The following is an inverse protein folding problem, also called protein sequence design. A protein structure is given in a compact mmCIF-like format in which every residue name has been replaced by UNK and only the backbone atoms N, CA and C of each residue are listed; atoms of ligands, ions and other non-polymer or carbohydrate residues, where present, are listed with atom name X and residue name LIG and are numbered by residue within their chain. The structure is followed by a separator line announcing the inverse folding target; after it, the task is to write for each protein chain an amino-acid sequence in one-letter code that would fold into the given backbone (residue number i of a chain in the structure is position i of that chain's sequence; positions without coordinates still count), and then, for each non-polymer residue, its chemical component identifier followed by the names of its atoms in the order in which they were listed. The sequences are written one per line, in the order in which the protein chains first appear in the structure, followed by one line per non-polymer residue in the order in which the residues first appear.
data_IF_511451489246
#
_entry.id   IF_511451489246
#
_cell.length_a   1.000
_cell.length_b   1.000
_cell.length_c   1.000
_cell.angle_alpha   90.00
_cell.angle_beta   90.00
_cell.angle_gamma   90.00
#
_symmetry.space_group_name_H-M   'P 1'
#
loop_
_entity.id
_entity.type
_entity.pdbx_description
1 polymer ?
#
# COMPACT_ATOMS: atom_id res chain seq x y z
N UNK A 1 26.54 -5.10 -16.29
CA UNK A 1 25.83 -4.46 -14.84
C UNK A 1 25.60 -2.90 -14.93
N UNK A 2 24.03 -3.29 -15.41
CA UNK A 2 23.13 -2.19 -15.31
C UNK A 2 23.14 -1.53 -13.97
N UNK A 3 23.97 -0.55 -13.21
CA UNK A 3 23.36 0.30 -11.82
C UNK A 3 21.98 0.53 -11.70
N UNK A 4 21.32 -0.06 -10.78
CA UNK A 4 20.20 0.21 -10.47
C UNK A 4 20.10 1.69 -10.15
N UNK A 5 18.95 3.21 -10.95
CA UNK A 5 19.58 4.13 -10.62
C UNK A 5 19.18 4.40 -9.01
N UNK A 6 19.75 5.14 -8.70
CA UNK A 6 19.73 5.40 -6.95
C UNK A 6 18.70 6.73 -6.98
N UNK A 7 17.81 6.58 -6.53
CA UNK A 7 16.12 7.48 -5.92
C UNK A 7 16.94 9.06 -5.89
N UNK A 8 16.16 9.91 -6.78
CA UNK A 8 16.51 11.20 -6.32
C UNK A 8 15.85 11.27 -4.73
N UNK A 9 16.20 12.66 -4.08
CA UNK A 9 15.97 13.01 -3.30
C UNK A 9 14.82 13.18 -3.17
N UNK A 10 14.01 13.68 -3.95
CA UNK A 10 12.68 13.75 -4.13
C UNK A 10 12.12 12.32 -3.91
N UNK A 11 12.34 11.25 -4.62
CA UNK A 11 11.79 9.94 -4.11
C UNK A 11 12.12 9.21 -3.10
N UNK A 12 13.29 10.02 -2.52
CA UNK A 12 13.90 9.71 -1.05
C UNK A 12 12.80 10.19 -0.11
N UNK A 13 12.47 11.21 -0.33
CA UNK A 13 11.54 12.36 0.38
C UNK A 13 9.94 11.84 0.83
N UNK A 14 9.92 11.98 -0.59
CA UNK A 14 8.17 11.47 -1.04
C UNK A 14 8.29 9.70 0.01
N UNK A 15 9.14 8.82 0.00
CA UNK A 15 9.06 7.51 0.17
C UNK A 15 8.99 7.23 1.92
N UNK A 16 10.10 8.74 2.43
CA UNK A 16 9.74 8.85 4.42
C UNK A 16 8.43 9.44 4.38
N UNK A 17 8.25 10.20 3.71
CA UNK A 17 6.95 11.02 4.59
C UNK A 17 5.56 10.39 3.77
N UNK A 18 5.27 9.25 2.98
CA UNK A 18 4.63 8.09 2.89
C UNK A 18 4.95 7.35 3.96
N UNK A 19 5.69 6.75 4.58
CA UNK A 19 5.72 5.94 5.61
C UNK A 19 5.46 6.87 6.88
N UNK A 20 6.03 7.87 6.82
CA UNK A 20 5.44 8.33 8.16
C UNK A 20 3.82 8.35 8.17
N UNK A 21 3.21 8.76 7.36
CA UNK A 21 1.82 9.14 7.27
C UNK A 21 1.03 7.45 7.48
N UNK A 22 1.68 6.09 7.19
CA UNK A 22 1.03 4.85 7.15
C UNK A 22 1.22 4.60 8.93
N UNK A 23 2.46 5.10 9.21
CA UNK A 23 2.93 4.70 11.07
C UNK A 23 2.18 5.80 11.58
N UNK A 24 1.23 6.52 11.03
CA UNK A 24 0.46 7.44 11.94
C UNK A 24 1.09 8.78 12.86
N UNK A 25 2.58 9.07 12.06
CA UNK A 25 3.47 10.30 12.71
C UNK A 25 3.10 11.47 12.19
N UNK A 26 2.45 11.69 11.08
CA UNK A 26 1.65 12.94 10.32
C UNK A 26 0.22 12.49 11.34
N UNK A 27 -0.30 13.76 11.65
CA UNK A 27 -1.55 13.93 12.32
C UNK A 27 -2.83 14.79 10.81
N UNK A 28 -3.72 14.32 10.60
CA UNK A 28 -4.75 14.68 9.86
C UNK A 28 -4.90 16.63 10.44
N UNK A 29 -5.33 16.16 12.04
CA UNK A 29 -5.47 17.89 12.53
C UNK A 29 -4.57 18.93 12.35
N UNK A 30 -2.93 18.42 12.06
CA UNK A 30 -2.30 19.45 11.89
C UNK A 30 -1.85 19.92 10.39
N UNK A 31 -1.23 21.31 10.53
CA UNK A 31 -0.66 21.93 9.62
C UNK A 31 0.96 21.71 9.76
N UNK A 32 1.61 21.07 8.72
CA UNK A 32 3.82 20.82 8.49
C UNK A 32 3.62 22.16 7.75
N UNK A 33 4.45 22.47 8.05
CA UNK A 33 5.35 23.27 7.00
C UNK A 33 6.40 22.60 6.31
N UNK A 34 6.87 22.88 4.83
CA UNK A 34 7.92 21.98 4.69
C UNK A 34 9.43 22.79 5.31
N UNK A 35 9.56 23.75 5.44
CA UNK A 35 11.10 23.77 6.14
C UNK A 35 10.89 22.80 7.91
N UNK A 36 9.50 22.50 8.34
CA UNK A 36 9.95 22.15 9.45
C UNK A 36 9.57 20.66 9.35
N UNK A 37 9.54 20.15 8.41
CA UNK A 37 9.25 18.78 7.96
C UNK A 37 11.35 18.39 7.39
N UNK A 38 11.23 19.45 6.76
CA UNK A 38 12.59 19.07 6.57
C UNK A 38 13.67 18.81 7.44
N UNK A 39 13.26 19.62 8.50
CA UNK A 39 14.35 19.70 9.76
C UNK A 39 14.31 18.39 10.14
N UNK A 40 13.16 18.08 10.49
CA UNK A 40 12.96 16.71 11.06
C UNK A 40 12.99 15.42 9.98
N UNK A 41 13.46 15.31 8.97
CA UNK A 41 13.84 13.80 8.27
C UNK A 41 15.17 14.59 7.64
N UNK A 42 15.77 15.45 8.65
CA UNK A 42 17.46 15.90 8.13
C UNK A 42 17.77 15.54 6.94
N UNK A 43 16.59 16.57 6.00
CA UNK A 43 16.95 17.08 5.11
C UNK A 43 16.55 17.98 3.88
N UNK A 44 17.19 18.77 2.97
CA UNK A 44 17.20 19.78 2.51
C UNK A 44 15.60 20.34 2.14
N UNK A 45 15.15 21.23 2.22
CA UNK A 45 13.53 21.95 1.91
C UNK A 45 13.51 21.72 0.37
N UNK A 46 14.34 21.52 -0.83
CA UNK A 46 13.88 21.61 -2.11
C UNK A 46 13.01 20.31 -2.13
N UNK A 47 13.58 19.00 -1.71
CA UNK A 47 13.07 17.36 -2.21
C UNK A 47 11.97 17.30 -1.27
N UNK A 48 11.84 18.08 -0.28
CA UNK A 48 10.82 18.11 0.90
C UNK A 48 9.20 18.64 0.21
N UNK A 49 9.88 20.08 -0.36
CA UNK A 49 8.57 20.42 -0.86
C UNK A 49 8.13 20.01 -1.92
N UNK A 50 9.07 19.46 -3.00
CA UNK A 50 8.71 18.72 -4.04
C UNK A 50 7.68 17.36 -3.96
N UNK A 51 8.11 16.87 -2.35
CA UNK A 51 7.64 15.75 -2.15
C UNK A 51 6.46 16.13 -1.70
N UNK A 52 6.12 16.81 -0.81
CA UNK A 52 4.75 17.37 -0.25
C UNK A 52 3.58 17.76 -1.92
N UNK A 53 4.19 18.40 -2.49
CA UNK A 53 3.33 19.30 -3.72
C UNK A 53 2.85 17.95 -4.51
N UNK A 54 3.77 16.67 -4.91
CA UNK A 54 3.38 15.25 -5.32
C UNK A 54 2.08 14.94 -5.18
N UNK A 55 2.70 14.62 -3.72
CA UNK A 55 1.38 14.49 -2.58
C UNK A 55 -0.03 14.85 -2.32
N UNK A 56 0.06 16.84 -2.88
CA UNK A 56 -1.23 17.40 -3.04
C UNK A 56 -1.52 16.73 -4.48
N UNK A 57 -0.91 16.45 -5.50
CA UNK A 57 -1.28 16.37 -6.70
C UNK A 57 -2.00 14.61 -7.15
N UNK A 58 -1.70 13.91 -6.05
CA UNK A 58 -2.16 12.96 -5.43
C UNK A 58 -3.34 12.77 -4.31
N UNK A 59 -3.64 13.80 -4.07
CA UNK A 59 -4.95 14.53 -3.19
C UNK A 59 -4.61 13.18 -1.76
N UNK A 60 -3.38 12.90 -1.28
CA UNK A 60 -3.30 12.28 -0.33
C UNK A 60 -3.27 13.50 1.02
N UNK A 61 -2.67 14.78 0.44
CA UNK A 61 -2.05 16.03 0.68
C UNK A 61 -2.94 17.31 0.50
N UNK A 62 -3.12 18.78 0.83
CA UNK A 62 -3.21 19.80 0.98
C UNK A 62 -2.48 20.83 1.28
N UNK A 63 -2.83 21.88 0.16
CA UNK A 63 -1.81 23.02 0.26
C UNK A 63 -2.71 24.20 1.49
N UNK A 64 -2.13 24.13 2.83
CA UNK A 64 -3.09 25.43 3.17
C UNK A 64 -1.75 26.71 2.78
N UNK A 65 -2.81 27.70 2.31
CA UNK A 65 -2.36 28.68 1.85
C UNK A 65 -1.18 29.65 3.11
N UNK A 66 -0.65 29.82 2.78
CA UNK A 66 0.72 30.70 3.41
C UNK A 66 0.96 29.91 4.72
N UNK A 67 0.30 28.60 4.89
CA UNK A 67 0.92 27.87 6.61
C UNK A 67 1.22 26.75 5.81
N UNK A 68 1.39 26.28 4.92
CA UNK A 68 2.02 24.59 4.92
C UNK A 68 0.96 23.33 4.41
N UNK A 69 0.78 22.29 4.85
CA UNK A 69 0.67 21.39 3.92
C UNK A 69 -0.69 20.54 5.38
N UNK A 70 -1.85 20.01 5.21
CA UNK A 70 -2.07 19.27 6.11
C UNK A 70 -2.63 17.75 5.43
N UNK A 71 -2.72 16.55 5.87
CA UNK A 71 -3.19 15.40 5.41
C UNK A 71 -4.80 15.82 5.14
N UNK A 72 -5.50 14.93 3.87
CA UNK A 72 -6.75 15.20 3.53
C UNK A 72 -7.37 13.89 4.44
N UNK A 73 -8.71 14.57 5.27
CA UNK A 73 -9.11 13.19 5.84
C UNK A 73 -9.60 12.39 5.23
N UNK A 74 -9.59 11.05 5.36
CA UNK A 74 -10.55 9.80 4.82
C UNK A 74 -11.17 9.51 5.99
N UNK A 75 -12.91 9.74 5.44
CA UNK A 75 -14.31 8.90 5.72
C UNK A 75 -13.93 7.86 5.41
N UNK A 76 -14.76 6.70 6.57
CA UNK A 76 -15.21 5.74 6.38
C UNK A 76 -16.00 5.50 4.87
N UNK A 77 -17.03 6.45 4.24
CA UNK A 77 -17.30 6.10 2.96
C UNK A 77 -16.34 6.31 2.23
N UNK A 78 -15.30 7.10 1.81
CA UNK A 78 -14.74 7.75 0.66
C UNK A 78 -13.17 5.77 1.05
N UNK A 79 -13.50 5.22 2.60
CA UNK A 79 -12.07 4.19 2.24
C UNK A 79 -13.16 3.17 1.80
N UNK A 80 -14.80 2.74 1.93
CA UNK A 80 -15.39 2.02 1.01
C UNK A 80 -15.09 2.18 -0.65
N UNK A 81 -15.48 3.81 -0.82
CA UNK A 81 -15.31 3.65 -2.73
C UNK A 81 -13.89 4.00 -2.77
N UNK A 82 -12.67 4.52 -2.30
CA UNK A 82 -11.13 3.65 -2.38
C UNK A 82 -10.82 2.26 -2.44
N UNK A 83 -11.75 1.40 -1.49
CA UNK A 83 -11.01 -0.25 -1.34
C UNK A 83 -12.13 -0.53 -3.00
N UNK A 84 -13.49 -0.09 -2.85
CA UNK A 84 -14.10 -0.68 -4.29
C UNK A 84 -13.18 -0.37 -5.54
N UNK A 85 -12.57 0.91 -5.81
CA UNK A 85 -12.11 0.79 -6.97
C UNK A 85 -10.96 -0.28 -7.20
N UNK A 86 -10.11 -0.28 -6.04
CA UNK A 86 -8.80 -1.87 -5.58
C UNK A 86 -9.38 -3.07 -6.02
N UNK A 87 -10.83 -3.13 -5.51
CA UNK A 87 -11.21 -4.32 -5.50
C UNK A 87 -11.31 -5.00 -7.45
N UNK A 88 -12.28 -3.66 -8.15
CA UNK A 88 -11.92 -3.74 -9.26
C UNK A 88 -10.68 -3.71 -10.65
N UNK A 89 -10.00 -3.23 -9.56
CA UNK A 89 -8.35 -3.57 -10.69
C UNK A 89 -7.59 -4.88 -10.04
N UNK A 90 -7.67 -5.53 -8.99
CA UNK A 90 -6.95 -6.33 -8.05
C UNK A 90 -7.58 -7.80 -8.79
N UNK A 91 -9.16 -8.07 -8.50
CA UNK A 91 -9.61 -8.97 -9.08
C UNK A 91 -9.59 -9.33 -10.43
N UNK A 92 -9.92 -8.27 -11.68
CA UNK A 92 -8.81 -8.52 -13.02
C UNK A 92 -7.50 -9.22 -13.17
N UNK A 93 -6.49 -8.91 -12.16
CA UNK A 93 -5.00 -8.73 -12.00
C UNK A 93 -4.78 -9.95 -11.59
N UNK A 94 -5.81 -10.68 -10.47
CA UNK A 94 -5.34 -12.28 -9.89
C UNK A 94 -5.79 -13.12 -11.03
N UNK A 95 -7.37 -12.64 -11.80
CA UNK A 95 -7.80 -13.38 -12.78
C UNK A 95 -6.72 -13.89 -13.49
N UNK A 96 -6.09 -12.90 -14.09
CA UNK A 96 -5.36 -12.71 -15.40
C UNK A 96 -3.71 -13.70 -14.74
N UNK A 97 -3.37 -13.79 -13.54
CA UNK A 97 -2.32 -14.57 -13.34
C UNK A 97 -2.19 -16.06 -12.90
N UNK A 98 -3.74 -16.30 -12.51
CA UNK A 98 -4.41 -17.38 -12.50
C UNK A 98 -4.31 -18.65 -14.19
N UNK A 99 -4.98 -17.89 -14.86
CA UNK A 99 -5.06 -18.21 -16.14
C UNK A 99 -3.53 -18.89 -16.74
N UNK A 100 -2.45 -17.99 -16.95
CA UNK A 100 -1.18 -17.58 -16.81
C UNK A 100 -0.06 -18.19 -16.20
N UNK A 101 -0.23 -18.77 -15.05
CA UNK A 101 0.80 -19.92 -13.93
C UNK A 101 1.07 -20.93 -14.54
N UNK A 102 -0.19 -21.85 -15.43
CA UNK A 102 0.83 -23.17 -15.92
C UNK A 102 1.04 -23.12 -17.04
N UNK A 103 0.76 -21.45 -17.49
CA UNK A 103 1.90 -21.82 -19.20
C UNK A 103 2.81 -20.53 -19.63
N UNK A 104 3.17 -19.98 -18.73
CA UNK A 104 4.14 -18.89 -18.53
C UNK A 104 5.15 -19.21 -17.67
N UNK A 105 6.08 -19.76 -17.99
CA UNK A 105 7.46 -19.27 -17.51
C UNK A 105 7.70 -17.49 -16.68
N UNK A 106 7.80 -16.77 -17.27
CA UNK A 106 7.79 -15.40 -16.94
C UNK A 106 6.79 -15.73 -15.97
N UNK A 107 5.63 -15.31 -15.93
CA UNK A 107 4.42 -15.55 -14.81
C UNK A 107 5.25 -16.74 -13.83
N UNK A 108 5.69 -17.60 -13.88
CA UNK A 108 6.21 -18.65 -12.62
C UNK A 108 7.07 -17.67 -11.32
N UNK A 109 8.02 -16.82 -12.04
CA UNK A 109 8.77 -16.22 -12.04
C UNK A 109 8.09 -15.22 -11.48
N UNK A 110 7.43 -14.40 -11.83
CA UNK A 110 6.45 -12.98 -10.95
C UNK A 110 5.96 -14.00 -9.73
N UNK A 111 5.41 -14.90 -9.81
CA UNK A 111 4.67 -15.67 -8.46
C UNK A 111 5.62 -15.92 -7.43
N UNK A 112 6.99 -16.70 -7.78
CA UNK A 112 7.77 -16.29 -6.85
C UNK A 112 8.56 -15.21 -6.55
N UNK A 113 8.40 -14.09 -6.85
CA UNK A 113 8.49 -12.67 -6.19
C UNK A 113 6.99 -12.36 -5.55
N UNK A 114 5.90 -12.50 -5.87
CA UNK A 114 4.85 -12.26 -4.59
C UNK A 114 4.94 -13.00 -3.93
N UNK A 115 5.41 -14.58 -3.65
CA UNK A 115 5.77 -15.34 -2.59
C UNK A 115 6.80 -14.75 -1.67
N UNK A 116 7.83 -13.97 -2.60
CA UNK A 116 8.54 -13.48 -1.35
C UNK A 116 8.16 -12.59 -0.68
N UNK A 117 7.38 -11.24 -1.24
CA UNK A 117 6.87 -10.40 -0.21
C UNK A 117 5.96 -10.95 0.61
N UNK A 118 4.74 -12.26 0.38
CA UNK A 118 3.79 -12.31 1.17
C UNK A 118 4.72 -12.81 2.66
N UNK A 119 5.84 -13.54 2.58
CA UNK A 119 6.93 -14.06 2.98
C UNK A 119 6.92 -13.24 4.08
N UNK A 120 8.05 -12.44 3.86
CA UNK A 120 8.30 -11.11 4.01
C UNK A 120 7.44 -10.35 4.96
N UNK A 121 6.26 -10.08 4.35
CA UNK A 121 4.85 -9.69 5.12
C UNK A 121 4.52 -10.42 6.18
N UNK A 122 4.36 -11.73 6.23
CA UNK A 122 4.12 -12.74 7.40
C UNK A 122 4.87 -12.06 8.49
N UNK A 123 6.71 -12.43 8.33
CA UNK A 123 7.66 -12.18 9.20
C UNK A 123 7.62 -11.00 9.85
N UNK A 124 7.16 -9.85 9.25
CA UNK A 124 7.17 -8.64 9.50
C UNK A 124 6.13 -8.96 10.89
N UNK A 125 5.04 -9.32 10.34
CA UNK A 125 3.92 -8.86 11.37
C UNK A 125 3.87 -9.63 12.61
N UNK A 126 4.66 -10.60 12.14
CA UNK A 126 5.01 -12.11 13.36
C UNK A 126 6.23 -10.91 14.59
N UNK A 127 6.54 -10.46 13.82
CA UNK A 127 8.17 -9.27 15.08
C UNK A 127 7.71 -8.57 15.52
N UNK A 128 6.34 -7.74 15.21
CA UNK A 128 5.70 -7.13 15.50
C UNK A 128 6.03 -5.90 14.38
N UNK A 129 7.07 -6.20 13.61
CA UNK A 129 7.91 -4.70 12.76
C UNK A 129 6.83 -3.90 11.51
N UNK A 130 6.15 -3.26 12.17
CA UNK A 130 5.03 -2.24 11.28
C UNK A 130 5.60 -1.77 10.09
N UNK A 131 6.54 -1.20 10.24
CA UNK A 131 7.64 -0.16 9.10
C UNK A 131 7.73 -1.13 7.60
N UNK A 132 8.62 -2.41 8.13
CA UNK A 132 8.76 -3.31 7.16
C UNK A 132 7.29 -4.07 6.87
N UNK A 133 6.29 -4.57 7.44
CA UNK A 133 5.07 -5.09 7.48
C UNK A 133 4.43 -4.11 6.19
N UNK A 134 4.17 -2.79 6.55
CA UNK A 134 3.33 -1.89 5.60
C UNK A 134 4.28 -1.52 4.06
N UNK A 135 5.84 -1.32 4.27
CA UNK A 135 6.66 -1.93 3.00
C UNK A 135 6.77 -3.11 2.41
N UNK A 136 6.32 -4.04 2.78
CA UNK A 136 6.67 -5.21 2.13
C UNK A 136 5.09 -5.72 1.47
N UNK A 137 3.94 -5.16 2.03
CA UNK A 137 2.50 -5.50 1.84
C UNK A 137 2.37 -4.69 0.89
N UNK A 138 2.88 -3.43 0.60
CA UNK A 138 2.82 -2.18 -0.28
C UNK A 138 3.66 -2.63 -1.83
N UNK A 139 4.46 -3.36 -1.10
CA UNK A 139 5.38 -3.65 -2.50
C UNK A 139 4.67 -5.23 -3.22
N UNK A 140 3.92 -5.94 -2.45
CA UNK A 140 3.33 -7.54 -2.66
C UNK A 140 2.06 -7.08 -3.60
N UNK A 141 0.92 -5.96 -3.49
CA UNK A 141 -0.32 -5.58 -3.91
C UNK A 141 0.41 -4.52 -5.20
N UNK A 142 1.42 -3.65 -5.17
CA UNK A 142 2.53 -3.05 -6.35
C UNK A 142 2.34 -4.29 -7.49
N UNK A 143 3.26 -5.37 -6.61
CA UNK A 143 3.69 -6.44 -8.35
C UNK A 143 2.46 -7.10 -8.48
N UNK A 144 1.46 -7.21 -8.04
CA UNK A 144 0.30 -8.28 -8.26
C UNK A 144 -0.34 -7.64 -9.29
N UNK A 145 -0.75 -6.15 -9.15
CA UNK A 145 -1.03 -5.06 -10.14
C UNK A 145 -0.20 -5.12 -11.04
N UNK A 146 0.83 -4.71 -11.07
CA UNK A 146 1.36 -4.61 -12.10
C UNK A 146 1.85 -6.16 -12.71
N UNK A 147 2.06 -7.04 -12.87
CA UNK A 147 2.17 -8.38 -13.35
C UNK A 147 0.91 -8.84 -13.91
N UNK A 148 -0.29 -8.60 -13.09
CA UNK A 148 -1.52 -9.18 -14.15
C UNK A 148 -2.13 -8.01 -14.90
N UNK A 149 -2.01 -6.34 -14.49
CA UNK A 149 -2.66 -5.61 -15.22
C UNK A 149 -1.74 -4.48 -16.17
N UNK A 150 -0.30 -4.54 -15.57
CA UNK A 150 0.62 -3.29 -15.86
C UNK A 150 0.51 -2.82 -14.85
N UNK A 151 1.91 -1.67 -15.64
CA UNK A 151 2.63 -0.78 -14.46
C UNK A 151 0.83 0.23 -13.99
N UNK A 152 0.16 0.46 -14.69
CA UNK A 152 -0.53 1.50 -15.15
C UNK A 152 -1.69 1.71 -13.70
N UNK A 153 -2.32 0.46 -14.04
CA UNK A 153 -3.45 0.06 -12.84
C UNK A 153 -2.17 -0.09 -11.46
N UNK A 154 -0.99 -0.72 -10.95
CA UNK A 154 -0.09 -0.55 -10.25
C UNK A 154 -0.10 1.02 -9.35
N UNK A 155 -0.13 2.04 -10.05
CA UNK A 155 0.41 3.31 -10.17
C UNK A 155 -1.18 3.93 -9.33
N UNK A 156 -2.11 2.92 -10.00
CA UNK A 156 -3.65 3.85 -9.86
C UNK A 156 -4.11 3.27 -8.05
N UNK A 157 -3.73 1.76 -8.22
CA UNK A 157 -4.37 1.21 -7.02
C UNK A 157 -2.90 1.56 -6.02
N UNK A 158 -1.81 1.61 -5.83
CA UNK A 158 -1.17 2.33 -5.29
C UNK A 158 -1.52 4.17 -4.22
N UNK A 159 -1.34 4.72 -5.50
CA UNK A 159 -2.32 5.85 -4.82
C UNK A 159 -3.53 5.67 -4.11
N UNK A 160 -4.34 5.15 -4.28
CA UNK A 160 -5.66 4.89 -3.34
C UNK A 160 -5.18 4.28 -2.38
N UNK A 161 -4.32 3.46 -2.14
CA UNK A 161 -4.27 2.71 -0.79
C UNK A 161 -2.91 3.46 -0.16
N UNK A 162 -2.32 4.14 -0.55
CA UNK A 162 -2.06 5.40 0.31
C UNK A 162 -2.57 6.52 1.11
N UNK A 163 -3.91 6.67 0.28
CA UNK A 163 -5.22 7.50 1.10
C UNK A 163 -5.17 6.58 1.89
N UNK A 164 -5.91 5.55 1.31
CA UNK A 164 -6.84 4.33 2.78
C UNK A 164 -5.47 4.58 4.16
N UNK A 165 -4.57 5.11 4.03
CA UNK A 165 -3.42 4.60 4.88
C UNK A 165 -3.38 5.92 6.03
N UNK A 166 -4.40 6.90 5.43
CA UNK A 166 -4.81 8.24 6.51
C UNK A 166 -6.07 7.46 7.85
N UNK A 167 -6.73 7.27 6.97
CA UNK A 167 -7.95 6.44 8.05
C UNK A 167 -7.22 5.26 9.03
N UNK A 168 -7.47 5.78 9.82
CA UNK A 168 -6.50 4.81 11.15
C UNK A 168 -7.84 3.88 11.79
N UNK A 169 -8.21 2.63 11.94
CA UNK A 169 -9.27 1.72 12.74
C UNK A 169 -8.81 2.13 13.90
N UNK A 170 -9.40 2.09 14.73
CA UNK A 170 -9.90 1.72 16.11
C UNK A 170 -9.95 0.58 16.53
N UNK A 171 -9.12 -0.18 17.49
CA UNK A 171 -8.92 -1.75 17.97
C UNK A 171 -8.81 -2.80 17.51
N UNK A 172 -8.30 -3.71 18.14
CA UNK A 172 -7.20 -4.71 18.24
C UNK A 172 -6.31 -5.51 16.81
N UNK A 173 -5.60 -4.30 16.37
CA UNK A 173 -4.92 -4.49 15.08
C UNK A 173 -4.12 -5.40 14.84
N UNK A 174 -3.29 -6.08 16.02
CA UNK A 174 -2.49 -7.12 15.50
C UNK A 174 -2.62 -8.37 15.19
N UNK A 175 -4.20 -9.01 14.80
CA UNK A 175 -4.61 -10.18 15.17
C UNK A 175 -5.44 -9.93 13.44
N UNK A 176 -5.66 -8.78 13.44
CA UNK A 176 -5.88 -8.88 12.06
C UNK A 176 -5.08 -8.58 11.14
N UNK A 177 -4.28 -7.62 11.15
CA UNK A 177 -2.60 -7.46 10.42
C UNK A 177 -1.86 -8.97 9.99
N UNK A 178 -1.84 -9.96 11.80
CA UNK A 178 -1.03 -11.48 11.04
C UNK A 178 -2.12 -11.88 10.18
N UNK A 179 -3.27 -12.21 10.36
CA UNK A 179 -4.31 -12.52 9.49
C UNK A 179 -4.68 -12.30 8.03
N UNK A 180 -4.60 -11.21 7.70
CA UNK A 180 -4.28 -10.13 6.82
C UNK A 180 -2.66 -10.93 6.05
N UNK A 181 -1.54 -10.56 6.67
CA UNK A 181 -0.55 -10.76 5.85
C UNK A 181 -0.54 -12.37 5.62
N UNK A 182 -1.09 -13.54 6.36
CA UNK A 182 -1.41 -14.86 6.29
C UNK A 182 -2.58 -15.05 4.87
N UNK A 183 -2.91 -14.43 4.81
CA UNK A 183 -3.83 -14.03 3.29
C UNK A 183 -3.20 -14.39 2.24
N UNK A 184 -2.24 -13.27 2.20
CA UNK A 184 -0.97 -13.05 0.91
C UNK A 184 -0.47 -14.19 0.46
N UNK A 185 -0.21 -15.27 1.56
CA UNK A 185 0.58 -16.42 1.09
C UNK A 185 -0.75 -17.48 0.43
N UNK A 186 -1.84 -17.67 0.88
CA UNK A 186 -2.93 -18.49 0.56
C UNK A 186 -3.13 -17.75 -0.98
N UNK A 187 -3.16 -16.34 -0.98
CA UNK A 187 -3.32 -15.80 -2.25
C UNK A 187 -2.33 -15.98 -3.80
N UNK A 188 -1.13 -16.00 -3.16
CA UNK A 188 -0.33 -17.04 -4.05
C UNK A 188 -0.29 -18.19 -4.28
N UNK A 189 -0.75 -19.28 -3.30
CA UNK A 189 -1.07 -20.25 -3.29
C UNK A 189 -2.39 -20.69 -4.67
N UNK A 190 -3.50 -20.11 -4.31
CA UNK A 190 -4.48 -20.21 -5.22
C UNK A 190 -4.23 -19.38 -6.44
N UNK A 191 -3.75 -18.28 -6.45
CA UNK A 191 -3.06 -18.09 -8.23
C UNK A 191 -1.75 -19.22 -8.76
N UNK A 192 -1.18 -19.43 -8.15
CA UNK A 192 -0.03 -20.82 -8.76
C UNK A 192 -0.97 -22.10 -8.94
N UNK A 193 -2.23 -22.67 -8.15
CA UNK A 193 -3.15 -23.41 -8.45
C UNK A 193 -4.00 -23.49 -9.72
N UNK A 194 -3.87 -22.45 -9.64
CA UNK A 194 -4.86 -21.47 -10.85
C UNK A 194 -6.16 -21.44 -10.71
N UNK A 195 -6.54 -21.22 -9.27
CA UNK A 195 -8.12 -21.48 -9.00
C UNK A 195 -8.83 -19.64 -8.75
N UNK A 196 -8.87 -19.12 -9.52
CA UNK A 196 -9.30 -17.90 -9.62
C UNK A 196 -10.38 -17.24 -9.55
N UNK A 197 -11.52 -18.34 -8.80
CA UNK A 197 -12.73 -17.63 -8.22
C UNK A 197 -12.22 -17.18 -6.80
N UNK A 198 -11.83 -18.79 -6.15
CA UNK A 198 -11.32 -18.52 -5.13
C UNK A 198 -10.18 -17.37 -4.47
N UNK A 199 -9.38 -16.88 -5.68
CA UNK A 199 -8.35 -15.70 -5.52
C UNK A 199 -9.18 -14.22 -5.83
N UNK A 200 -9.85 -14.59 -5.93
CA UNK A 200 -10.70 -13.24 -6.16
C UNK A 200 -11.46 -12.95 -5.24
N UNK A 201 -12.71 -13.80 -4.77
CA UNK A 201 -13.11 -13.62 -3.41
C UNK A 201 -12.04 -13.37 -1.91
N UNK A 202 -10.68 -14.15 -2.13
CA UNK A 202 -9.81 -14.13 -1.36
C UNK A 202 -9.15 -12.41 -1.08
N UNK A 203 -8.93 -12.22 -2.52
CA UNK A 203 -8.41 -10.74 -2.46
C UNK A 203 -9.33 -9.62 -2.54
N UNK A 204 -10.51 -9.72 -2.62
CA UNK A 204 -11.66 -8.91 -2.22
C UNK A 204 -11.83 -9.08 -0.43
N UNK A 205 -12.12 -9.92 -0.03
CA UNK A 205 -11.80 -10.37 1.51
C UNK A 205 -10.93 -9.18 1.77
N UNK A 206 -9.01 -9.18 1.42
CA UNK A 206 -8.06 -8.66 1.93
C UNK A 206 -7.98 -7.74 2.29
N UNK A 207 -8.42 -6.87 0.46
CA UNK A 207 -8.62 -5.37 0.45
C UNK A 207 -9.74 -4.87 1.58
N UNK A 208 -10.70 -5.60 2.14
CA UNK A 208 -11.91 -5.17 2.97
C UNK A 208 -11.32 -5.55 4.62
N UNK A 209 -10.56 -5.46 4.90
CA UNK A 209 -9.42 -5.93 5.94
C UNK A 209 -10.45 -5.33 7.20
N UNK A 210 -10.32 -3.69 7.04
CA UNK A 210 -10.73 -2.62 7.83
C UNK A 210 -11.99 -2.97 8.41
N UNK A 211 -13.22 -3.71 7.49
CA UNK A 211 -14.09 -3.78 8.13
C UNK A 211 -14.27 -5.16 9.04
N UNK A 212 -13.10 -6.01 9.33
CA UNK A 212 -12.99 -6.50 10.31
C UNK A 212 -12.62 -6.15 11.47
N UNK A 213 -11.89 -4.68 11.31
CA UNK A 213 -11.45 -4.13 13.10
C UNK A 213 -12.74 -3.20 13.45
N UNK A 214 -13.96 -2.79 12.80
CA UNK A 214 -15.22 -2.83 13.39
C UNK A 214 -16.01 -3.60 13.90
N UNK A 215 -15.91 -4.69 14.25
CA UNK A 215 -16.61 -6.37 14.38
C UNK A 215 -16.49 -6.50 15.66
N UNK A 216 -15.15 -5.88 16.09
CA UNK A 216 -14.48 -6.60 18.12
C UNK A 216 -15.12 -6.07 18.98
N UNK A 217 -16.02 -4.74 18.67
CA UNK A 217 -16.18 -3.88 20.02
C UNK A 217 -18.04 -4.36 20.13
N UNK A 218 -18.48 -5.57 19.88
CA UNK A 218 -19.74 -5.78 19.96
C UNK A 218 -19.89 -7.26 20.68
#
# INVERSE_FOLDING_TARGET
MVRAPVASLREQALAIIRDAITAGELDEDRIYSAAGLAKQLGMSLSPVREAMMALVTEGTVEAVPNRGFRLVPVTQADLEEITHVRVLLAVPAVRQLCEQAAVSPETSAQIEQLRAQAAATVDAAETGNMTAFFTHDRRFHEALLEFGLGRRAAEISLRLRDQSRIFQPTGAVDAVILASAQELMALVDLIEEGRADEAAELVTRNLYFFKRTGQAET
#
